data_IF_957900364608
#
_entry.id   IF_957900364608
#
_cell.length_a   1.000
_cell.length_b   1.000
_cell.length_c   1.000
_cell.angle_alpha   90.00
_cell.angle_beta   90.00
_cell.angle_gamma   90.00
#
_symmetry.space_group_name_H-M   'P 1'
#
loop_
_entity.id
_entity.type
_entity.pdbx_description
1 polymer ?
#
# COMPACT_ATOMS: atom_id res chain seq x y z
N UNK A 1 7.90 4.29 4.53
CA UNK A 1 6.58 3.26 5.51
C UNK A 1 5.92 3.97 6.71
N UNK A 2 4.88 3.50 6.74
CA UNK A 2 3.96 4.18 7.86
C UNK A 2 3.34 2.77 8.74
N UNK A 3 2.84 3.71 10.13
CA UNK A 3 2.46 2.28 10.66
C UNK A 3 1.17 3.40 11.82
N UNK A 4 0.01 2.83 12.04
CA UNK A 4 -1.17 3.45 13.03
C UNK A 4 -0.55 2.74 14.41
N UNK A 5 -1.12 3.94 15.70
CA UNK A 5 -1.08 3.64 16.69
C UNK A 5 -2.28 4.20 16.77
N UNK A 6 -3.26 3.32 17.69
CA UNK A 6 -4.28 4.03 18.55
C UNK A 6 -4.22 4.11 19.97
N UNK A 7 -4.46 5.57 20.47
CA UNK A 7 -4.12 6.06 21.80
C UNK A 7 -5.55 5.85 21.83
N UNK A 8 -5.84 5.21 23.36
CA UNK A 8 -6.76 5.61 24.31
C UNK A 8 -8.05 3.95 24.45
N UNK A 9 -8.93 3.94 24.04
CA UNK A 9 -10.07 2.80 24.20
C UNK A 9 -9.90 1.72 22.85
N UNK A 10 -9.86 1.01 22.70
CA UNK A 10 -10.51 0.04 21.72
C UNK A 10 -11.34 0.80 20.86
N UNK A 11 -11.30 0.58 19.61
CA UNK A 11 -12.19 1.19 18.52
C UNK A 11 -12.72 0.08 17.82
N UNK A 12 -13.25 -0.51 17.82
CA UNK A 12 -13.37 -2.17 16.93
C UNK A 12 -13.60 -1.50 15.35
N UNK A 13 -14.02 -0.43 14.57
CA UNK A 13 -14.09 0.14 13.90
C UNK A 13 -12.76 0.27 13.10
N UNK A 14 -11.88 0.87 13.78
CA UNK A 14 -10.53 1.09 13.52
C UNK A 14 -9.68 0.28 13.20
N UNK A 15 -9.97 -0.96 13.86
CA UNK A 15 -9.29 -2.08 14.36
C UNK A 15 -9.50 -2.92 13.09
N UNK A 16 -11.07 -2.89 12.42
CA UNK A 16 -11.39 -3.57 11.59
C UNK A 16 -10.82 -3.09 10.28
N UNK A 17 -11.18 -1.46 10.34
CA UNK A 17 -10.49 -0.98 9.11
C UNK A 17 -9.03 -1.46 8.66
N UNK A 18 -8.25 -1.64 9.85
CA UNK A 18 -6.85 -1.28 10.34
C UNK A 18 -6.12 -2.81 9.10
N UNK A 19 -7.15 -3.92 9.86
CA UNK A 19 -7.13 -5.48 9.52
C UNK A 19 -7.42 -5.39 7.37
N UNK A 20 -8.31 -4.67 7.42
CA UNK A 20 -8.25 -4.68 5.91
C UNK A 20 -7.91 -4.28 5.15
N UNK A 21 -6.96 -2.90 5.32
CA UNK A 21 -6.05 -1.86 5.12
C UNK A 21 -4.37 -3.27 4.74
N UNK A 22 -4.40 -3.74 5.83
CA UNK A 22 -3.33 -4.84 5.74
C UNK A 22 -3.06 -5.89 4.74
N UNK A 23 -4.55 -6.30 4.80
CA UNK A 23 -5.23 -7.75 3.91
C UNK A 23 -5.16 -7.14 2.56
N UNK A 24 -5.30 -5.67 2.64
CA UNK A 24 -5.19 -5.22 0.64
C UNK A 24 -3.94 -4.72 0.25
N UNK A 25 -2.89 -4.24 1.94
CA UNK A 25 -1.56 -4.37 1.45
C UNK A 25 -1.04 -5.80 0.73
N UNK A 26 -1.05 -6.50 1.63
CA UNK A 26 -1.05 -8.31 1.07
C UNK A 26 -1.47 -8.51 -0.25
N UNK A 27 -2.37 -8.38 -0.20
CA UNK A 27 -3.02 -8.72 -1.70
C UNK A 27 -2.30 -8.29 -2.57
N UNK A 28 -2.06 -6.85 -3.29
CA UNK A 28 -0.74 -6.37 -3.85
C UNK A 28 0.53 -6.62 -3.69
N UNK A 29 1.08 -6.37 -2.76
CA UNK A 29 2.48 -7.14 -2.43
C UNK A 29 2.39 -8.67 -3.00
N UNK A 30 1.52 -9.40 -2.94
CA UNK A 30 1.36 -10.69 -3.51
C UNK A 30 1.89 -11.05 -4.98
N UNK A 31 1.16 -10.31 -5.66
CA UNK A 31 0.99 -9.92 -6.78
C UNK A 31 2.02 -9.00 -7.34
N UNK A 32 2.88 -8.78 -6.93
CA UNK A 32 4.16 -7.63 -7.32
C UNK A 32 5.30 -9.10 -8.12
N UNK A 33 5.18 -8.81 -9.16
CA UNK A 33 6.57 -9.46 -9.83
C UNK A 33 6.44 -8.68 -10.95
N UNK A 34 7.86 -9.19 -11.39
CA UNK A 34 8.59 -8.86 -13.22
C UNK A 34 7.17 -9.54 -13.78
N UNK A 35 7.32 -8.59 -14.82
CA UNK A 35 5.98 -8.64 -15.99
C UNK A 35 4.41 -8.74 -16.22
N UNK A 36 3.96 -8.87 -14.58
CA UNK A 36 2.76 -7.75 -14.02
C UNK A 36 2.66 -6.39 -14.58
N UNK A 37 1.67 -5.76 -14.06
CA UNK A 37 0.79 -4.91 -14.61
C UNK A 37 0.97 -3.76 -13.25
N UNK A 38 1.56 -2.19 -13.03
CA UNK A 38 0.81 -1.67 -11.61
C UNK A 38 -0.88 -1.66 -11.58
N UNK A 39 -1.28 -2.37 -12.86
CA UNK A 39 -2.93 -2.56 -12.69
C UNK A 39 -3.37 -3.70 -11.68
N UNK A 40 -2.47 -4.46 -11.90
CA UNK A 40 -2.91 -5.56 -11.57
C UNK A 40 -2.65 -5.87 -10.08
N UNK A 41 -1.61 -5.05 -9.53
CA UNK A 41 -1.30 -4.73 -8.11
C UNK A 41 -2.49 -3.62 -7.50
N UNK A 42 -2.77 -2.88 -8.18
CA UNK A 42 -4.07 -2.10 -8.43
C UNK A 42 -5.41 -2.92 -7.90
N UNK A 43 -5.77 -3.76 -8.82
CA UNK A 43 -6.89 -4.98 -8.66
C UNK A 43 -7.03 -5.17 -7.90
N UNK A 44 -5.76 -6.13 -7.09
CA UNK A 44 -5.71 -7.14 -6.46
C UNK A 44 -6.31 -5.71 -4.56
N UNK A 45 -5.10 -5.07 -4.62
CA UNK A 45 -5.37 -3.85 -3.88
C UNK A 45 -6.93 -3.60 -3.55
N UNK A 46 -7.45 -2.65 -4.81
CA UNK A 46 -9.01 -2.44 -4.46
C UNK A 46 -10.04 -3.70 -4.36
N UNK A 47 -9.99 -4.99 -4.97
CA UNK A 47 -10.23 -5.91 -4.73
C UNK A 47 -10.75 -6.83 -3.53
N UNK A 48 -9.81 -6.00 -2.59
CA UNK A 48 -9.78 -6.56 -0.97
C UNK A 48 -10.92 -5.44 -0.03
N UNK A 49 -10.32 -4.25 -0.79
CA UNK A 49 -11.49 -2.95 0.52
C UNK A 49 -13.02 -3.35 -0.51
N UNK A 50 -13.38 -3.59 -1.76
CA UNK A 50 -14.29 -3.76 -2.13
C UNK A 50 -14.97 -4.64 -1.05
N UNK A 51 -14.79 -5.71 -0.69
CA UNK A 51 -14.94 -7.30 0.37
C UNK A 51 -15.60 -6.28 1.35
N UNK A 52 -14.55 -5.22 1.62
CA UNK A 52 -15.01 -4.77 2.97
C UNK A 52 -16.11 -3.14 2.93
N UNK A 53 -16.03 -2.79 1.66
CA UNK A 53 -17.16 -1.66 1.57
C UNK A 53 -16.31 -0.51 1.86
N UNK A 54 -14.87 -0.34 1.57
CA UNK A 54 -14.08 0.63 2.18
C UNK A 54 -13.42 0.97 0.19
N UNK A 55 -14.58 2.38 0.44
CA UNK A 55 -13.79 3.26 -0.85
C UNK A 55 -12.63 4.28 -0.62
N UNK A 56 -12.21 3.82 -2.01
CA UNK A 56 -10.48 4.81 -2.11
C UNK A 56 -10.39 5.18 -2.99
N UNK A 57 -10.42 6.27 -3.19
CA UNK A 57 -10.48 7.26 -4.88
C UNK A 57 -8.60 7.41 -5.16
N UNK A 58 -8.45 7.67 -4.15
CA UNK A 58 -6.96 8.05 -4.29
C UNK A 58 -6.09 6.87 -4.82
N UNK A 59 -4.85 7.27 -5.68
CA UNK A 59 -3.75 6.31 -4.99
C UNK A 59 -3.06 5.76 -4.11
N UNK A 60 -2.40 3.98 -4.58
CA UNK A 60 -2.16 3.07 -3.55
C UNK A 60 -0.83 3.08 -3.71
N UNK A 61 -0.12 3.87 -4.14
CA UNK A 61 1.10 4.30 -4.08
C UNK A 61 1.70 5.09 -5.33
N UNK A 62 3.49 5.28 -5.19
CA UNK A 62 4.14 5.60 -6.69
C UNK A 62 5.60 5.02 -6.42
N UNK A 63 6.13 5.55 -7.52
CA UNK A 63 7.57 4.94 -7.36
C UNK A 63 8.60 5.57 -6.97
N UNK A 64 9.64 5.25 -6.35
CA UNK A 64 10.62 5.68 -5.55
C UNK A 64 11.96 5.57 -6.18
N UNK A 65 12.84 6.22 -6.19
CA UNK A 65 14.36 6.15 -6.45
C UNK A 65 15.27 6.78 -5.57
N UNK A 66 15.87 7.82 -6.13
CA UNK A 66 16.59 8.66 -6.01
C UNK A 66 16.26 10.06 -5.40
N UNK A 67 14.99 10.26 -5.45
CA UNK A 67 14.21 11.57 -5.55
C UNK A 67 14.32 11.79 -3.77
N UNK A 68 14.51 13.45 -3.81
CA UNK A 68 15.17 13.53 -2.49
C UNK A 68 13.80 15.18 -2.63
N UNK A 69 13.67 15.65 -0.84
CA UNK A 69 12.37 15.86 -0.76
C UNK A 69 12.75 17.98 -1.35
N UNK A 70 11.45 18.72 -1.86
CA UNK A 70 10.25 18.17 -1.39
C UNK A 70 9.76 17.62 -2.16
N UNK A 71 9.56 16.72 -3.02
CA UNK A 71 8.99 15.63 -3.57
C UNK A 71 10.50 14.25 -3.94
N UNK A 72 10.01 13.25 -3.17
CA UNK A 72 10.87 11.55 -3.34
C UNK A 72 9.94 10.77 -4.13
N UNK A 73 9.05 10.91 -4.86
CA UNK A 73 8.15 10.36 -5.95
C UNK A 73 8.85 11.07 -7.19
N UNK A 74 9.35 9.48 -8.08
CA UNK A 74 9.73 9.20 -9.44
C UNK A 74 8.89 9.62 -10.00
N UNK A 75 7.65 9.79 -10.19
CA UNK A 75 6.57 10.41 -10.92
C UNK A 75 6.97 9.39 -12.30
N UNK A 76 7.39 7.92 -11.92
CA UNK A 76 7.41 6.82 -13.72
C UNK A 76 5.93 6.51 -13.69
N UNK A 77 5.53 6.30 -12.41
CA UNK A 77 4.10 5.51 -12.09
C UNK A 77 3.38 5.48 -10.60
N UNK A 78 2.31 5.50 -11.01
CA UNK A 78 1.39 5.51 -10.05
C UNK A 78 0.27 4.31 -9.93
N UNK A 79 0.19 4.05 -8.37
CA UNK A 79 0.07 2.25 -8.29
C UNK A 79 -2.04 2.76 -8.19
N UNK A 80 -2.91 2.42 -9.16
CA UNK A 80 -3.49 2.99 -9.88
C UNK A 80 -4.31 2.14 -10.97
N UNK A 81 -5.87 1.73 -10.78
CA UNK A 81 -6.54 1.61 -11.83
C UNK A 81 -6.10 1.74 -13.00
N UNK A 82 -6.30 0.79 -14.14
CA UNK A 82 -5.67 1.12 -15.57
C UNK A 82 -4.21 1.30 -15.97
N UNK A 83 -3.42 1.80 -14.80
CA UNK A 83 -1.78 1.81 -15.38
C UNK A 83 -1.35 0.43 -15.72
N UNK A 84 -0.88 0.81 -17.37
CA UNK A 84 -0.59 -0.53 -17.68
C UNK A 84 1.31 -0.71 -17.46
N UNK A 85 1.59 0.19 -17.34
CA UNK A 85 3.13 0.06 -16.79
C UNK A 85 3.58 -1.24 -15.82
N UNK A 86 4.87 -2.02 -16.87
CA UNK A 86 5.12 -3.34 -16.94
C UNK A 86 6.23 -3.09 -15.48
N UNK A 87 5.78 -3.90 -14.63
CA UNK A 87 7.13 -4.39 -13.40
C UNK A 87 7.88 -4.54 -13.73
N UNK A 88 9.59 -4.40 -13.65
CA UNK A 88 10.58 -4.55 -13.96
C UNK A 88 11.28 -4.94 -12.69
N UNK A 89 12.07 -5.85 -12.76
CA UNK A 89 13.36 -6.59 -11.54
C UNK A 89 14.18 -4.83 -11.29
N UNK A 90 13.86 -4.75 -9.83
CA UNK A 90 14.66 -3.65 -9.29
C UNK A 90 13.83 -2.07 -9.15
N UNK A 91 12.95 -2.18 -10.31
CA UNK A 91 11.81 -1.20 -9.94
C UNK A 91 11.18 -1.30 -8.58
N UNK A 92 11.43 0.42 -8.04
CA UNK A 92 11.02 0.80 -6.64
C UNK A 92 9.81 1.47 -6.11
N UNK A 93 9.16 1.31 -5.67
CA UNK A 93 7.91 1.91 -5.05
C UNK A 93 7.21 1.88 -3.65
N UNK A 94 7.18 2.90 -2.91
CA UNK A 94 6.44 3.25 -2.04
C UNK A 94 4.02 2.65 -1.79
N UNK A 95 4.30 1.90 -1.09
CA UNK A 95 3.25 0.83 -1.48
C UNK A 95 2.45 1.96 -0.03
N UNK A 96 0.97 2.89 -0.39
CA UNK A 96 0.37 3.07 0.80
C UNK A 96 -1.44 3.03 0.80
N UNK A 97 -1.29 2.34 2.00
CA UNK A 97 -2.98 2.37 1.86
C UNK A 97 -3.24 2.84 3.32
N UNK A 98 -3.55 4.07 2.85
CA UNK A 98 -4.11 4.89 3.52
C UNK A 98 -5.96 5.38 3.25
N UNK A 99 -6.65 4.85 4.70
CA UNK A 99 -7.92 4.74 4.43
C UNK A 99 -8.50 6.31 5.39
N UNK A 100 -9.15 6.84 5.10
CA UNK A 100 -9.46 8.48 5.75
C UNK A 100 -11.04 8.57 5.90
N UNK A 101 -11.58 8.78 6.83
CA UNK A 101 -13.11 8.63 7.38
C UNK A 101 -13.34 10.12 8.07
N UNK A 102 -13.66 11.27 7.72
CA UNK A 102 -14.05 12.39 8.16
C UNK A 102 -12.71 12.86 9.12
N UNK A 103 -12.86 12.74 10.37
CA UNK A 103 -11.87 13.11 11.06
C UNK A 103 -11.10 11.87 11.70
N UNK A 104 -10.70 10.79 11.19
CA UNK A 104 -9.99 9.78 11.59
C UNK A 104 -9.62 8.92 10.21
N UNK A 105 -8.50 8.04 10.60
CA UNK A 105 -7.76 7.55 9.34
C UNK A 105 -7.09 6.49 9.63
N UNK A 106 -6.91 5.65 9.72
CA UNK A 106 -5.70 4.46 9.30
C UNK A 106 -5.06 4.38 8.32
N UNK A 107 -3.52 4.42 8.53
CA UNK A 107 -2.38 3.90 7.40
C UNK A 107 -1.37 2.88 7.52
N UNK A 108 -0.83 2.20 6.82
CA UNK A 108 -0.18 1.51 6.86
C UNK A 108 0.61 1.45 5.52
N UNK A 109 1.89 1.67 5.37
CA UNK A 109 3.03 1.48 4.18
C UNK A 109 4.20 0.87 3.88
N UNK A 110 4.25 0.87 2.83
CA UNK A 110 5.20 -0.13 2.65
C UNK A 110 6.27 0.16 1.34
N UNK A 111 7.45 0.20 1.71
CA UNK A 111 8.91 0.27 0.29
C UNK A 111 8.80 -0.77 0.28
N UNK A 112 8.87 -1.18 -1.43
CA UNK A 112 8.81 -2.46 -1.82
C UNK A 112 9.74 -2.51 -3.19
N UNK A 113 10.62 -3.77 -2.99
CA UNK A 113 11.54 -3.76 -4.25
C UNK A 113 10.85 -5.30 -5.38
N UNK A 114 10.99 -5.05 -6.50
CA UNK A 114 10.92 -5.72 -7.63
C UNK A 114 11.73 -6.59 -7.18
N UNK A 115 11.53 -8.27 -7.38
CA UNK A 115 13.02 -9.04 -7.86
C UNK A 115 12.71 -9.68 -9.40
N UNK A 116 13.49 -10.58 -9.13
CA UNK A 116 13.96 -11.46 -10.40
C UNK A 116 12.50 -11.95 -10.36
N UNK A 117 11.94 -12.82 -9.17
CA UNK A 117 10.53 -13.70 -9.35
C UNK A 117 9.69 -12.86 -8.42
N UNK A 118 9.75 -12.01 -7.58
CA UNK A 118 8.61 -11.50 -7.04
C UNK A 118 8.94 -10.44 -6.59
N UNK A 119 8.49 -10.13 -5.02
CA UNK A 119 8.75 -8.24 -4.65
C UNK A 119 9.59 -9.05 -2.88
N UNK A 120 10.28 -8.32 -2.59
CA UNK A 120 10.79 -7.81 -1.47
C UNK A 120 10.01 -6.71 -0.84
N UNK A 121 10.25 -6.65 0.99
CA UNK A 121 10.25 -5.36 1.42
C UNK A 121 11.33 -5.08 2.12
N UNK A 122 11.49 -3.89 2.53
CA UNK A 122 12.17 -3.29 2.80
C UNK A 122 12.48 -2.71 4.21
N UNK A 123 11.39 -3.19 4.93
CA UNK A 123 11.35 -3.59 6.54
C UNK A 123 10.20 -4.37 6.43
N UNK A 124 10.90 -5.02 7.57
CA UNK A 124 10.37 -6.30 8.59
C UNK A 124 9.49 -5.55 9.82
N UNK A 125 9.05 -4.47 9.99
CA UNK A 125 8.28 -4.19 11.49
C UNK A 125 6.58 -4.36 11.14
N UNK A 126 6.19 -5.05 12.02
CA UNK A 126 4.63 -5.30 11.92
C UNK A 126 3.65 -4.31 12.13
N UNK A 127 3.03 -4.87 10.90
CA UNK A 127 1.88 -3.73 10.64
C UNK A 127 0.55 -3.71 11.69
N UNK A 128 0.35 -4.72 12.34
CA UNK A 128 -0.39 -4.69 13.44
C UNK A 128 -0.90 -3.41 14.18
N UNK A 129 -2.19 -3.01 14.45
CA UNK A 129 -2.45 -2.19 14.92
C UNK A 129 -2.18 -1.91 16.67
N UNK A 130 -1.22 -0.87 17.04
CA UNK A 130 -0.71 -0.88 18.10
C UNK A 130 -1.70 -0.21 19.14
N UNK A 131 -2.08 -0.52 20.05
CA UNK A 131 -3.09 0.38 20.86
C UNK A 131 -2.40 0.41 22.37
N UNK A 132 -2.55 1.57 22.57
CA UNK A 132 -1.83 2.52 23.92
C UNK A 132 -2.79 2.80 24.30
#
# INVERSE_FOLDING_TARGET
>A
MARTILLGEKDQKKIDTMKATNEALDAGIAVTRPGNTVDDVAQKFWGVLDKYKIKKDSRTGYSIGIGYPPDWGEQTFNILKGDKTILQPNVTFHMIAVMQFGDWGVEASEAVRVTESGSELFCNLSRELHIK
#
